data_IF_478277829991
#
_entry.id   IF_478277829991
#
_cell.length_a   1.000
_cell.length_b   1.000
_cell.length_c   1.000
_cell.angle_alpha   90.00
_cell.angle_beta   90.00
_cell.angle_gamma   90.00
#
_symmetry.space_group_name_H-M   'P 1'
#
loop_
_entity.id
_entity.type
_entity.pdbx_description
1 polymer ?
#
# COMPACT_ATOMS: atom_id res chain seq x y z
N UNK A 1 -20.08 7.69 -18.70
CA UNK A 1 -21.35 6.55 -18.62
C UNK A 1 -22.13 6.42 -17.14
N UNK A 2 -21.13 5.79 -16.60
CA UNK A 2 -21.65 4.83 -15.07
C UNK A 2 -22.17 5.88 -14.35
N UNK A 3 -21.51 7.31 -13.88
CA UNK A 3 -22.32 8.28 -13.09
C UNK A 3 -23.50 8.87 -13.52
N UNK A 4 -24.22 9.20 -14.69
CA UNK A 4 -24.78 9.99 -15.50
C UNK A 4 -25.98 8.76 -15.23
N UNK A 5 -25.60 8.08 -15.83
CA UNK A 5 -26.51 6.10 -15.70
C UNK A 5 -27.65 5.89 -14.02
N UNK A 6 -26.71 7.01 -13.05
CA UNK A 6 -27.01 7.02 -11.78
C UNK A 6 -27.50 8.24 -11.63
N UNK A 7 -27.69 9.19 -12.03
CA UNK A 7 -28.40 10.06 -12.01
C UNK A 7 -27.49 11.65 -11.99
N UNK A 8 -26.15 11.35 -11.73
CA UNK A 8 -25.37 12.54 -11.60
C UNK A 8 -25.59 13.51 -12.93
N UNK A 9 -25.80 14.68 -12.78
CA UNK A 9 -25.90 15.19 -14.20
C UNK A 9 -24.78 15.99 -14.49
N UNK A 10 -23.68 16.00 -13.46
CA UNK A 10 -22.66 16.41 -14.28
C UNK A 10 -21.16 16.10 -13.65
N UNK A 11 -20.92 14.99 -14.01
CA UNK A 11 -19.72 14.16 -13.21
C UNK A 11 -18.38 14.83 -13.65
N UNK A 12 -17.52 15.37 -12.98
CA UNK A 12 -16.85 16.02 -12.88
C UNK A 12 -15.52 14.86 -13.33
N UNK A 13 -14.88 14.60 -14.17
CA UNK A 13 -13.82 13.18 -14.61
C UNK A 13 -12.71 14.03 -15.50
N UNK A 14 -11.75 13.99 -14.98
CA UNK A 14 -10.59 14.34 -15.63
C UNK A 14 -9.67 13.62 -16.58
N UNK A 15 -10.28 13.50 -17.91
CA UNK A 15 -9.62 12.15 -18.69
C UNK A 15 -7.71 12.09 -18.40
N UNK A 16 -6.88 12.78 -18.31
CA UNK A 16 -5.23 13.21 -17.89
C UNK A 16 -4.43 12.33 -16.94
N UNK A 17 -3.40 12.73 -16.74
CA UNK A 17 -2.37 12.38 -15.69
C UNK A 17 -3.10 12.95 -14.34
N UNK A 18 -3.80 12.58 -13.65
CA UNK A 18 -4.18 12.90 -12.29
C UNK A 18 -2.29 14.09 -11.31
N UNK A 19 -1.64 13.34 -11.44
CA UNK A 19 -0.31 13.78 -11.23
C UNK A 19 0.25 14.80 -12.30
N UNK A 20 -0.24 15.53 -13.01
CA UNK A 20 0.08 16.54 -13.79
C UNK A 20 0.42 18.08 -13.59
N UNK A 21 -0.24 18.17 -12.58
CA UNK A 21 -0.72 19.21 -11.89
C UNK A 21 0.64 19.82 -10.60
N UNK A 22 1.60 20.78 -10.37
CA UNK A 22 2.28 20.80 -9.42
C UNK A 22 1.49 21.20 -8.31
N UNK A 23 1.68 20.27 -6.68
CA UNK A 23 0.88 20.17 -5.98
C UNK A 23 1.05 21.58 -5.17
N UNK A 24 2.39 22.48 -5.31
CA UNK A 24 2.21 23.96 -4.64
C UNK A 24 0.95 25.19 -5.33
N UNK A 25 0.19 24.16 -6.40
CA UNK A 25 -0.69 25.06 -8.01
C UNK A 25 -1.92 24.93 -7.00
N UNK A 26 -2.40 23.61 -5.89
CA UNK A 26 -3.35 23.36 -5.63
C UNK A 26 -3.79 24.06 -4.13
N UNK A 27 -4.93 25.12 -4.28
CA UNK A 27 -5.14 25.61 -3.56
C UNK A 27 -6.34 25.16 -2.38
N UNK A 28 -6.80 26.54 -1.54
CA UNK A 28 -7.85 25.86 -0.98
C UNK A 28 -9.75 25.40 -1.85
N UNK A 29 -9.27 25.83 -3.03
CA UNK A 29 -10.42 25.62 -4.28
C UNK A 29 -10.59 24.46 -4.87
N UNK A 30 -9.64 23.63 -4.66
CA UNK A 30 -9.22 22.85 -5.39
C UNK A 30 -9.26 21.18 -4.13
N UNK A 31 -9.67 21.53 -2.86
CA UNK A 31 -9.64 20.91 -2.29
C UNK A 31 -11.46 19.63 -1.86
N UNK A 32 -11.06 18.81 -1.48
CA UNK A 32 -12.56 18.09 -1.00
C UNK A 32 -12.27 17.09 0.62
N UNK A 33 -13.68 17.10 0.78
CA UNK A 33 -14.19 16.32 2.14
C UNK A 33 -13.31 14.70 2.31
N UNK A 34 -13.92 14.87 0.99
CA UNK A 34 -14.17 12.65 1.30
C UNK A 34 -12.94 12.44 0.11
N UNK A 35 -11.97 11.37 0.08
CA UNK A 35 -11.24 10.57 -1.06
C UNK A 35 -11.24 9.50 -0.80
N UNK A 36 -12.17 8.87 -2.02
CA UNK A 36 -12.12 7.42 -1.90
C UNK A 36 -11.24 6.65 -3.03
N UNK A 37 -10.32 5.66 -2.93
CA UNK A 37 -9.56 5.71 -3.78
C UNK A 37 -9.07 4.51 -4.30
N UNK A 38 -8.52 3.65 -5.31
CA UNK A 38 -7.31 2.21 -5.45
C UNK A 38 -6.74 2.68 -6.56
N UNK A 39 -5.92 3.94 -6.26
CA UNK A 39 -4.47 3.91 -7.29
C UNK A 39 -4.01 2.91 -8.11
N UNK A 40 -3.17 3.35 -8.84
CA UNK A 40 -2.57 2.11 -9.73
C UNK A 40 -1.19 1.10 -8.77
N UNK A 41 -1.56 -0.11 -8.64
CA UNK A 41 -0.88 -0.96 -7.49
C UNK A 41 1.03 -1.14 -7.87
N UNK A 42 1.25 -0.46 -9.36
CA UNK A 42 2.43 -0.28 -9.71
C UNK A 42 2.71 0.66 -11.08
N UNK A 43 3.86 0.88 -11.40
CA UNK A 43 4.04 2.26 -12.82
C UNK A 43 5.15 3.03 -12.34
N UNK A 44 6.06 3.53 -13.16
CA UNK A 44 6.64 4.70 -12.82
C UNK A 44 6.62 5.91 -13.67
N UNK A 45 6.45 7.28 -12.58
CA UNK A 45 6.05 8.31 -13.28
C UNK A 45 7.70 8.98 -14.05
N UNK A 46 7.24 9.93 -15.05
CA UNK A 46 8.51 10.06 -16.05
C UNK A 46 9.06 11.71 -14.92
N UNK A 47 9.88 12.06 -15.07
CA UNK A 47 11.06 13.04 -14.12
C UNK A 47 10.13 14.18 -14.33
N UNK A 48 9.40 14.17 -15.34
CA UNK A 48 8.41 15.81 -15.62
C UNK A 48 7.48 15.67 -14.67
N UNK A 49 6.59 14.75 -14.32
CA UNK A 49 5.40 14.05 -13.30
C UNK A 49 6.35 14.33 -11.53
N UNK A 50 7.70 14.15 -11.56
CA UNK A 50 8.39 14.12 -10.21
C UNK A 50 8.42 15.49 -10.38
N UNK A 51 8.83 16.23 -11.06
CA UNK A 51 9.00 17.86 -10.66
C UNK A 51 7.79 18.26 -10.25
N UNK A 52 6.62 17.94 -10.17
CA UNK A 52 5.54 18.61 -9.79
C UNK A 52 5.62 18.49 -8.23
N UNK A 53 6.09 17.56 -7.14
CA UNK A 53 6.28 17.14 -6.16
C UNK A 53 7.42 18.24 -5.86
N UNK A 54 7.36 18.27 -4.36
CA UNK A 54 8.78 18.75 -3.52
C UNK A 54 9.56 17.53 -3.33
N UNK A 55 11.03 18.37 -3.60
CA UNK A 55 12.02 17.92 -4.00
C UNK A 55 12.67 16.73 -3.34
N UNK A 56 12.52 17.23 -1.96
CA UNK A 56 13.35 15.68 -0.85
C UNK A 56 11.97 14.45 -0.83
N UNK A 57 10.54 14.86 -1.37
CA UNK A 57 9.62 14.20 -1.22
C UNK A 57 9.54 13.39 -3.31
N UNK A 58 10.27 13.70 -4.41
CA UNK A 58 10.25 13.02 -5.42
C UNK A 58 10.60 12.13 -5.41
N UNK A 59 9.78 11.27 -6.03
CA UNK A 59 9.86 9.52 -6.36
C UNK A 59 8.94 9.11 -7.63
N UNK A 60 9.71 7.88 -8.22
CA UNK A 60 9.19 7.40 -9.61
C UNK A 60 7.92 6.62 -8.94
N UNK A 61 7.67 5.95 -8.34
CA UNK A 61 6.48 5.36 -7.06
C UNK A 61 5.42 5.65 -7.85
N UNK A 62 4.30 5.40 -8.41
CA UNK A 62 3.20 5.82 -8.74
C UNK A 62 2.22 6.16 -7.44
N UNK A 63 2.24 5.04 -6.54
CA UNK A 63 1.05 4.80 -4.89
C UNK A 63 1.84 5.80 -4.38
N UNK A 64 3.02 6.58 -4.15
CA UNK A 64 3.68 6.93 -3.14
C UNK A 64 3.02 9.06 -3.77
N UNK A 65 3.03 9.32 -5.35
CA UNK A 65 2.97 10.22 -5.74
C UNK A 65 1.29 10.54 -5.57
N UNK A 66 0.40 9.41 -5.39
CA UNK A 66 -0.69 9.52 -5.78
C UNK A 66 -1.10 9.82 -3.80
N UNK A 67 -0.37 9.23 -2.44
CA UNK A 67 -0.33 9.65 -0.98
C UNK A 67 -0.07 11.06 -1.09
N UNK A 68 0.93 12.47 -1.49
CA UNK A 68 0.88 13.07 -1.73
C UNK A 68 0.20 14.10 -2.40
N UNK A 69 -0.36 13.79 -3.21
CA UNK A 69 -1.78 13.97 -4.00
C UNK A 69 -2.82 14.55 -3.00
N UNK A 70 -3.10 13.25 -2.59
CA UNK A 70 -4.30 12.77 -1.82
C UNK A 70 -4.56 13.45 -0.69
N UNK A 71 -3.17 13.86 0.05
CA UNK A 71 -3.39 14.62 1.40
C UNK A 71 -3.03 15.83 1.26
N UNK A 72 -2.35 16.41 -0.18
CA UNK A 72 -2.53 17.95 -0.72
C UNK A 72 -3.98 17.99 -1.05
N UNK A 73 -5.05 17.39 -1.76
CA UNK A 73 -6.59 17.35 -2.16
C UNK A 73 -7.42 17.51 -0.96
N UNK A 74 -7.13 16.94 0.34
CA UNK A 74 -7.98 17.04 1.40
C UNK A 74 -8.19 18.25 1.97
N UNK A 75 -9.39 18.88 2.64
CA UNK A 75 -9.64 19.90 2.31
C UNK A 75 -8.55 19.83 4.43
N UNK A 76 -8.30 21.18 5.28
CA UNK A 76 -7.11 20.93 5.50
C UNK A 76 -7.49 20.68 7.53
N UNK A 77 -8.95 20.69 7.72
CA UNK A 77 -9.19 20.16 9.24
C UNK A 77 -10.38 19.42 9.01
N UNK A 78 -10.73 18.98 7.73
CA UNK A 78 -11.80 18.18 7.82
C UNK A 78 -12.14 16.80 6.76
N UNK A 79 -11.11 17.13 5.75
CA UNK A 79 -10.78 15.65 4.65
C UNK A 79 -10.41 14.86 5.32
N UNK A 80 -11.19 13.71 4.63
CA UNK A 80 -10.71 12.18 5.07
C UNK A 80 -10.49 11.25 4.11
N UNK A 81 -9.77 10.36 3.66
CA UNK A 81 -9.33 9.31 2.90
C UNK A 81 -9.54 8.05 2.77
N UNK A 82 -9.96 7.06 2.00
CA UNK A 82 -9.90 5.28 2.38
C UNK A 82 -9.32 5.54 1.21
N UNK A 83 -8.01 4.31 1.07
CA UNK A 83 -7.21 4.56 -0.01
C UNK A 83 -6.87 2.88 0.36
N UNK A 84 -7.06 2.38 -1.21
CA UNK A 84 -6.16 0.92 -1.14
C UNK A 84 -4.63 1.43 -2.06
N UNK A 85 -3.73 0.35 -1.18
CA UNK A 85 -2.60 0.30 -1.43
C UNK A 85 -2.06 -1.06 -1.35
N UNK A 86 -0.95 -1.59 -1.76
CA UNK A 86 0.34 -2.41 -1.48
C UNK A 86 0.84 -2.74 -0.81
N UNK A 87 1.50 -3.99 -0.07
CA UNK A 87 2.21 -3.97 0.72
C UNK A 87 3.45 -3.11 1.06
N UNK A 88 4.04 -3.12 -0.77
CA UNK A 88 5.23 -2.33 -0.91
C UNK A 88 5.36 -0.47 -0.35
N UNK A 89 4.03 -0.07 -0.26
CA UNK A 89 3.92 1.24 -0.04
C UNK A 89 3.94 1.15 1.98
N UNK A 90 3.61 0.58 2.49
CA UNK A 90 3.54 0.12 3.57
C UNK A 90 5.54 -0.15 4.29
N UNK A 91 5.85 -1.13 3.44
CA UNK A 91 7.70 -1.42 3.86
C UNK A 91 8.61 -0.82 3.30
N UNK A 92 8.58 0.01 1.54
CA UNK A 92 9.65 0.17 1.47
C UNK A 92 10.26 1.55 2.49
N UNK A 93 11.37 1.68 2.09
CA UNK A 93 12.10 2.88 3.01
C UNK A 93 13.10 4.02 2.26
N UNK A 94 13.48 4.96 2.52
CA UNK A 94 14.10 5.97 2.16
C UNK A 94 13.43 6.79 1.63
N UNK A 95 13.06 7.66 0.60
CA UNK A 95 12.01 8.59 0.10
C UNK A 95 10.64 8.01 0.18
N UNK A 96 9.70 6.68 0.52
CA UNK A 96 9.16 6.52 0.72
C UNK A 96 9.13 6.57 2.18
N UNK A 97 9.71 6.65 3.28
CA UNK A 97 9.59 6.92 4.39
C UNK A 97 9.15 8.65 4.91
N UNK A 98 9.90 9.25 4.16
CA UNK A 98 9.59 10.43 4.06
C UNK A 98 8.16 10.80 4.00
N UNK A 99 7.92 10.36 2.54
CA UNK A 99 6.38 10.62 1.69
C UNK A 99 5.54 10.09 3.43
N UNK A 100 5.63 8.61 3.93
CA UNK A 100 4.78 8.51 4.96
C UNK A 100 4.99 9.52 6.01
N UNK A 101 5.96 9.58 6.33
CA UNK A 101 6.43 11.10 7.51
C UNK A 101 5.66 12.13 7.34
N UNK A 102 5.85 12.29 6.27
CA UNK A 102 4.85 13.68 5.76
C UNK A 102 3.34 13.67 5.98
N UNK A 103 2.69 11.93 5.32
CA UNK A 103 1.37 11.57 5.85
C UNK A 103 1.04 11.39 7.21
N UNK A 104 1.96 11.15 8.02
CA UNK A 104 1.72 11.06 9.79
C UNK A 104 1.44 12.30 10.09
N UNK A 105 2.69 13.25 9.77
CA UNK A 105 2.89 14.54 10.22
C UNK A 105 1.35 15.49 10.04
N UNK A 106 0.91 15.30 8.74
CA UNK A 106 -0.37 16.02 8.04
C UNK A 106 -1.85 15.55 8.33
N UNK A 107 -1.90 14.08 8.56
CA UNK A 107 -3.05 13.40 8.96
C UNK A 107 -3.04 12.44 10.01
N UNK A 108 -3.84 12.27 10.51
CA UNK A 108 -4.25 11.28 11.66
C UNK A 108 -4.45 10.30 10.86
N UNK A 109 -3.55 9.04 10.27
CA UNK A 109 -3.27 7.86 9.95
C UNK A 109 -4.12 7.09 11.06
N UNK A 110 -5.36 7.21 11.23
CA UNK A 110 -6.08 6.17 12.97
C UNK A 110 -6.07 4.49 12.46
N UNK A 111 -5.97 3.97 11.42
CA UNK A 111 -6.41 2.78 10.35
C UNK A 111 -5.59 2.62 9.48
N UNK A 112 -5.20 0.88 9.36
CA UNK A 112 -4.61 0.32 8.34
C UNK A 112 -5.14 -0.94 8.69
N UNK A 113 -6.31 -1.44 7.51
CA UNK A 113 -7.03 -2.81 7.31
C UNK A 113 -6.32 -3.68 6.50
N UNK A 114 -5.37 -4.76 6.55
CA UNK A 114 -4.77 -5.28 6.00
C UNK A 114 -5.70 -6.67 5.22
N UNK A 115 -5.67 -6.84 3.98
CA UNK A 115 -6.30 -7.64 3.58
C UNK A 115 -5.41 -8.68 3.12
N UNK A 116 -6.56 -10.46 3.50
CA UNK A 116 -5.86 -11.76 2.64
C UNK A 116 -4.84 -11.79 1.17
N UNK A 117 -4.09 -12.62 0.99
CA UNK A 117 -4.13 -12.57 -0.61
C UNK A 117 -4.88 -12.93 -1.27
N UNK A 118 -4.95 -12.39 -2.79
CA UNK A 118 -6.14 -12.69 -3.99
C UNK A 118 -6.92 -12.15 -4.08
N UNK A 119 -7.46 -10.89 -3.01
CA UNK A 119 -8.85 -9.80 -3.24
C UNK A 119 -8.70 -9.83 -4.35
N UNK A 120 -7.64 -9.12 -5.59
CA UNK A 120 -7.65 -8.79 -6.98
C UNK A 120 -7.44 -9.79 -7.84
N UNK A 121 -7.36 -11.22 -7.52
CA UNK A 121 -7.44 -12.01 -8.18
C UNK A 121 -8.76 -11.88 -9.21
N UNK A 122 -8.83 -12.25 -10.73
CA UNK A 122 -7.36 -13.33 -11.21
C UNK A 122 -6.02 -11.46 -11.73
N UNK A 123 -6.28 -10.56 -11.44
CA UNK A 123 -5.99 -9.05 -11.85
C UNK A 123 -4.41 -9.27 -11.39
N UNK A 124 -4.21 -9.57 -9.98
CA UNK A 124 -2.84 -9.36 -9.07
C UNK A 124 -2.95 -10.67 -8.16
N UNK A 125 -1.80 -11.35 -7.83
CA UNK A 125 -1.97 -11.80 -6.56
C UNK A 125 -1.49 -11.24 -5.19
N UNK A 126 -0.94 -9.42 -5.61
CA UNK A 126 -0.48 -8.60 -4.26
C UNK A 126 -1.31 -8.45 -3.39
N UNK A 127 -0.60 -8.54 -2.19
CA UNK A 127 -1.00 -8.37 -0.83
C UNK A 127 -1.40 -6.64 -0.59
N UNK A 128 -2.70 -6.53 -0.35
CA UNK A 128 -3.37 -5.00 -0.53
C UNK A 128 -3.53 -4.25 0.89
N UNK A 129 -3.61 -3.34 1.56
CA UNK A 129 -4.12 -2.79 2.68
C UNK A 129 -5.03 -1.31 2.38
N UNK A 130 -5.74 -1.56 3.52
CA UNK A 130 -6.61 -0.19 3.35
C UNK A 130 -6.48 1.12 4.45
N UNK A 131 -6.23 1.79 3.59
CA UNK A 131 -5.49 3.28 4.70
C UNK A 131 -6.56 4.10 4.90
N UNK A 132 -6.92 4.63 6.17
CA UNK A 132 -7.62 5.14 6.32
C UNK A 132 -7.56 6.28 7.53
N UNK A 133 -7.41 8.09 6.63
CA UNK A 133 -6.75 8.98 7.74
C UNK A 133 -7.20 10.37 7.37
N UNK A 134 -7.57 10.94 8.54
CA UNK A 134 -7.80 12.14 8.04
C UNK A 134 -7.14 13.56 8.15
N UNK A 135 -7.04 14.77 7.43
CA UNK A 135 -6.34 15.85 7.39
C UNK A 135 -6.30 16.44 8.62
N UNK A 136 -5.48 17.26 9.36
CA UNK A 136 -5.63 18.32 9.94
C UNK A 136 -4.80 17.89 11.84
N UNK A 137 -5.07 16.40 11.34
CA UNK A 137 -4.38 16.13 12.88
C UNK A 137 -2.85 15.15 12.88
N UNK A 138 -2.14 15.43 13.55
CA UNK A 138 -1.01 14.62 13.42
C UNK A 138 -1.48 13.01 14.09
N UNK A 139 -0.85 12.02 13.60
CA UNK A 139 -0.81 10.56 14.18
C UNK A 139 -0.14 10.62 14.82
N UNK A 140 -1.01 9.91 16.44
CA UNK A 140 -0.52 9.42 17.17
C UNK A 140 -0.20 8.24 17.65
N UNK A 141 -0.73 7.04 17.05
CA UNK A 141 -0.48 5.63 16.61
C UNK A 141 -1.62 5.47 15.74
N UNK A 142 -1.91 3.84 15.48
CA UNK A 142 -2.14 3.26 14.44
C UNK A 142 -3.00 2.37 14.53
N UNK A 143 -4.20 2.29 14.75
CA UNK A 143 -5.17 0.67 14.60
C UNK A 143 -4.56 -0.25 13.37
N UNK A 144 -4.17 -1.61 13.33
CA UNK A 144 -4.21 -2.54 12.86
C UNK A 144 -5.45 -3.28 12.68
N UNK A 145 -6.09 -3.43 12.02
CA UNK A 145 -7.12 -4.92 11.45
C UNK A 145 -6.83 -5.77 10.53
N UNK A 146 -6.73 -6.99 10.74
CA UNK A 146 -6.45 -8.23 9.73
C UNK A 146 -7.55 -8.96 9.37
N UNK A 147 -8.09 -8.80 8.01
CA UNK A 147 -8.85 -9.52 7.77
C UNK A 147 -8.59 -10.92 7.52
N UNK A 148 -9.24 -12.20 8.29
CA UNK A 148 -8.88 -13.39 8.38
C UNK A 148 -10.17 -14.29 7.27
N UNK A 149 -9.53 -15.08 6.21
CA UNK A 149 -10.43 -16.19 5.45
C UNK A 149 -10.90 -17.07 6.72
N UNK A 150 -12.90 -17.03 6.33
CA UNK A 150 -13.14 -17.72 7.67
C UNK A 150 -12.93 -19.28 7.18
N UNK A 151 -13.12 -19.74 6.19
CA UNK A 151 -13.19 -21.10 5.83
C UNK A 151 -11.42 -22.02 5.14
N UNK A 152 -10.72 -21.83 6.63
CA UNK A 152 -9.45 -22.06 6.45
C UNK A 152 -8.70 -22.22 4.79
N UNK A 153 -9.33 -21.52 3.85
CA UNK A 153 -8.37 -20.86 2.70
C UNK A 153 -7.42 -20.59 2.77
N UNK A 154 -6.70 -20.31 2.05
CA UNK A 154 -4.91 -19.24 2.10
C UNK A 154 -5.04 -18.44 1.60
N UNK A 155 -6.17 -18.31 0.68
CA UNK A 155 -6.26 -16.78 -0.58
C UNK A 155 -7.55 -16.93 -1.35
N UNK A 156 -7.91 -15.70 -1.26
CA UNK A 156 -9.19 -15.20 -2.35
C UNK A 156 -9.18 -16.11 -3.91
N UNK A 157 -9.95 -16.03 -4.43
CA UNK A 157 -9.88 -16.78 -6.17
C UNK A 157 -11.07 -15.61 -6.54
N UNK A 158 -10.61 -15.58 -8.24
CA UNK A 158 -11.77 -15.63 -9.29
C UNK A 158 -12.86 -16.03 -8.31
N UNK A 159 -13.15 -17.54 -8.51
CA UNK A 159 -14.41 -18.06 -8.35
C UNK A 159 -14.91 -18.14 -6.76
N UNK A 160 -13.92 -17.44 -5.92
CA UNK A 160 -14.43 -17.52 -4.48
C UNK A 160 -13.80 -16.18 -4.12
N UNK A 161 -14.64 -14.91 -4.01
CA UNK A 161 -13.93 -13.82 -4.24
C UNK A 161 -14.38 -13.25 -2.51
N UNK A 162 -13.40 -12.22 -1.58
CA UNK A 162 -14.51 -11.78 -0.81
C UNK A 162 -15.39 -11.24 -0.61
N UNK A 163 -16.31 -11.51 0.30
CA UNK A 163 -17.51 -10.78 0.62
C UNK A 163 -17.75 -9.98 1.31
N UNK A 164 -18.39 -9.38 1.54
CA UNK A 164 -18.99 -8.26 2.08
C UNK A 164 -19.26 -8.70 4.14
N UNK A 165 -20.07 -9.69 3.86
CA UNK A 165 -19.79 -10.37 5.41
C UNK A 165 -18.84 -10.46 6.03
N UNK A 166 -17.96 -10.61 5.72
CA UNK A 166 -16.40 -11.02 6.00
C UNK A 166 -15.71 -9.76 6.27
N UNK A 167 -16.15 -8.82 6.00
CA UNK A 167 -15.90 -7.01 6.75
C UNK A 167 -17.09 -6.86 7.92
N UNK A 168 -17.93 -7.85 8.15
CA UNK A 168 -18.79 -7.54 9.12
C UNK A 168 -18.39 -7.38 10.88
N UNK A 169 -17.63 -8.16 10.86
CA UNK A 169 -16.30 -8.05 12.39
C UNK A 169 -16.32 -7.08 12.58
N UNK A 170 -14.92 -6.56 11.52
CA UNK A 170 -14.54 -5.44 11.23
C UNK A 170 -15.36 -4.28 11.58
N UNK A 171 -16.27 -3.75 10.71
CA UNK A 171 -17.21 -2.63 11.09
C UNK A 171 -17.97 -2.50 12.29
N UNK A 172 -17.94 -3.63 13.24
CA UNK A 172 -18.16 -4.32 14.37
C UNK A 172 -17.36 -3.37 15.28
N UNK A 173 -15.88 -4.11 15.12
CA UNK A 173 -14.88 -3.43 15.91
C UNK A 173 -14.37 -1.66 15.37
N UNK A 174 -14.91 -1.36 14.19
CA UNK A 174 -14.74 0.30 13.91
C UNK A 174 -15.56 0.82 15.24
N UNK A 175 -16.51 0.64 15.34
CA UNK A 175 -17.53 1.78 16.30
C UNK A 175 -16.70 1.50 17.97
N UNK A 176 -15.89 0.01 18.13
CA UNK A 176 -15.26 -0.08 19.54
C UNK A 176 -13.78 -0.69 19.45
N UNK A 177 -12.93 0.12 19.00
CA UNK A 177 -11.72 -0.25 18.99
C UNK A 177 -11.01 -0.77 19.86
N UNK A 178 -10.53 -1.97 20.35
CA UNK A 178 -10.02 -2.54 20.96
C UNK A 178 -8.56 -3.82 20.49
N UNK A 179 -8.41 -4.26 21.35
CA UNK A 179 -7.26 -5.43 21.04
C UNK A 179 -7.71 -6.75 21.02
N UNK A 180 -7.65 -7.25 20.14
CA UNK A 180 -8.18 -8.30 19.70
C UNK A 180 -6.93 -9.52 18.85
N UNK A 181 -7.50 -10.63 18.69
CA UNK A 181 -6.79 -11.45 18.16
C UNK A 181 -6.24 -10.87 16.44
N UNK A 182 -7.18 -10.16 15.93
CA UNK A 182 -7.16 -9.94 14.59
C UNK A 182 -6.78 -8.30 14.36
N UNK A 183 -6.77 -7.86 15.92
CA UNK A 183 -6.45 -6.03 15.61
C UNK A 183 -5.72 -5.83 17.09
N UNK A 184 -4.27 -5.20 16.88
CA UNK A 184 -3.43 -4.55 17.66
C UNK A 184 -3.33 -3.68 17.27
N UNK A 185 -2.85 -2.39 18.43
CA UNK A 185 -2.38 -0.90 17.91
C UNK A 185 -0.75 -0.23 18.58
N UNK A 186 -0.45 0.05 17.25
CA UNK A 186 0.48 0.77 17.46
C UNK A 186 1.37 2.30 17.49
N UNK A 187 2.09 1.95 18.20
CA UNK A 187 2.25 4.01 18.73
C UNK A 187 3.18 4.51 18.20
N UNK A 188 3.33 5.76 17.97
CA UNK A 188 3.89 6.25 16.55
C UNK A 188 5.16 6.29 17.49
N UNK A 189 5.57 6.19 18.17
CA UNK A 189 7.14 6.25 18.57
C UNK A 189 7.95 4.80 17.81
N UNK A 190 7.58 3.81 17.96
CA UNK A 190 7.75 2.59 17.19
C UNK A 190 8.00 2.52 15.75
N UNK A 191 6.64 3.42 15.03
CA UNK A 191 6.64 3.38 13.92
C UNK A 191 8.03 4.00 13.33
N UNK A 192 8.60 5.23 14.06
CA UNK A 192 9.82 6.16 14.09
C UNK A 192 10.46 5.64 13.65
N UNK A 193 10.99 4.17 15.07
CA UNK A 193 12.27 3.51 15.35
C UNK A 193 12.32 2.60 14.38
N UNK A 194 11.04 2.58 13.49
CA UNK A 194 11.44 1.72 12.10
C UNK A 194 11.65 2.27 11.33
N UNK A 195 12.00 3.52 11.18
CA UNK A 195 12.22 4.49 9.53
C UNK A 195 11.15 4.73 8.62
N UNK A 196 9.59 5.05 9.90
CA UNK A 196 8.27 4.98 9.17
C UNK A 196 7.84 4.13 8.23
N UNK A 197 8.73 2.73 8.80
CA UNK A 197 7.97 1.56 8.22
C UNK A 197 6.66 1.10 8.95
N UNK A 198 5.53 1.10 7.56
CA UNK A 198 4.18 0.53 8.24
C UNK A 198 3.87 -0.75 8.18
N UNK A 199 4.56 -1.75 7.39
CA UNK A 199 4.71 -2.60 7.64
C UNK A 199 4.42 -4.22 9.17
N UNK A 200 3.74 -3.45 10.02
CA UNK A 200 3.36 -4.20 11.37
C UNK A 200 2.47 -5.18 11.19
N UNK A 201 3.24 -6.58 11.40
CA UNK A 201 2.58 -7.71 11.53
C UNK A 201 1.89 -8.18 12.54
N UNK A 202 0.40 -8.63 12.94
CA UNK A 202 -0.47 -9.46 13.90
C UNK A 202 0.72 -9.88 14.40
N UNK A 203 1.12 -9.71 15.73
CA UNK A 203 1.49 -10.61 16.88
C UNK A 203 1.10 -11.61 17.39
N UNK A 204 -0.60 -11.98 17.24
CA UNK A 204 -0.90 -13.30 17.35
C UNK A 204 -0.77 -13.84 15.89
N UNK A 205 -0.43 -13.88 15.52
CA UNK A 205 -0.24 -15.17 14.08
C UNK A 205 1.39 -15.54 14.21
N UNK A 206 1.65 -17.06 15.30
CA UNK A 206 3.16 -17.54 14.33
C UNK A 206 3.12 -17.58 13.04
N UNK A 207 3.64 -16.81 12.65
CA UNK A 207 4.29 -16.99 10.73
C UNK A 207 5.05 -18.31 10.99
N UNK A 208 4.30 -19.65 10.56
CA UNK A 208 4.98 -21.18 10.52
C UNK A 208 5.54 -21.09 9.12
N UNK A 209 6.07 -19.52 8.42
CA UNK A 209 6.83 -19.81 7.26
C UNK A 209 8.00 -19.29 7.21
N UNK A 210 8.08 -18.76 8.17
CA UNK A 210 9.43 -18.32 8.94
C UNK A 210 10.45 -19.47 8.93
N UNK A 211 11.42 -19.75 8.94
CA UNK A 211 12.54 -21.10 9.69
C UNK A 211 12.41 -20.59 10.86
N UNK A 212 12.02 -21.06 11.64
CA UNK A 212 12.71 -20.84 13.20
C UNK A 212 13.87 -20.31 13.55
N UNK A 213 14.83 -20.78 12.75
CA UNK A 213 16.24 -20.14 12.25
C UNK A 213 16.88 -19.31 11.51
N UNK A 214 17.04 -18.25 11.42
CA UNK A 214 17.98 -17.36 10.43
C UNK A 214 18.47 -17.99 9.62
N UNK A 215 19.83 -18.95 10.14
CA UNK A 215 20.70 -19.94 9.57
C UNK A 215 20.34 -20.67 8.22
N UNK A 216 18.79 -21.18 8.44
CA UNK A 216 18.12 -22.02 7.23
C UNK A 216 17.76 -20.92 6.32
N UNK A 217 17.25 -19.76 6.71
CA UNK A 217 17.24 -19.22 5.47
C UNK A 217 18.19 -18.72 4.50
N UNK A 218 19.27 -18.43 5.59
CA UNK A 218 20.59 -17.82 4.66
C UNK A 218 21.15 -19.29 3.82
N UNK A 219 21.07 -20.28 4.26
CA UNK A 219 21.72 -21.75 3.67
C UNK A 219 20.72 -21.88 2.21
N UNK A 220 19.34 -21.71 2.25
CA UNK A 220 18.05 -21.68 1.45
C UNK A 220 19.14 -20.41 0.55
N UNK A 221 19.20 -19.36 0.42
CA UNK A 221 19.39 -18.56 -0.17
C UNK A 221 20.82 -18.91 -1.24
N UNK A 222 21.61 -19.19 -0.04
CA UNK A 222 23.07 -19.67 -0.57
C UNK A 222 22.82 -20.89 -1.72
N UNK A 223 22.21 -21.71 -1.41
CA UNK A 223 21.70 -22.72 -2.73
C UNK A 223 21.23 -22.33 -3.61
N UNK A 224 19.73 -21.10 -3.88
CA UNK A 224 19.39 -20.85 -4.87
C UNK A 224 20.55 -19.77 -5.96
N UNK A 225 21.39 -19.02 -4.94
CA UNK A 225 22.36 -18.42 -5.79
C UNK A 225 23.41 -19.41 -6.61
N UNK A 226 23.72 -20.48 -6.18
CA UNK A 226 24.93 -21.19 -6.56
C UNK A 226 23.89 -21.97 -7.58
N UNK A 227 22.37 -22.09 -7.83
CA UNK A 227 21.49 -22.78 -8.60
C UNK A 227 21.76 -21.79 -9.92
N UNK A 228 21.47 -20.60 -9.34
CA UNK A 228 21.40 -19.19 -10.31
C UNK A 228 22.85 -19.23 -11.17
N UNK A 229 24.03 -19.17 -10.56
CA UNK A 229 25.32 -19.28 -11.24
C UNK A 229 25.76 -20.30 -11.96
N UNK A 230 25.32 -21.36 -11.62
CA UNK A 230 25.21 -22.48 -12.72
C UNK A 230 24.68 -22.47 -13.50
N UNK A 231 23.29 -22.34 -13.98
CA UNK A 231 22.26 -21.97 -14.55
C UNK A 231 23.18 -20.40 -15.79
N UNK A 232 23.92 -19.84 -15.11
CA UNK A 232 24.58 -18.44 -15.92
C UNK A 232 25.61 -19.00 -16.51
N UNK A 233 26.49 -19.97 -16.27
CA UNK A 233 27.29 -20.74 -16.78
C UNK A 233 27.48 -21.41 -17.98
N UNK A 234 26.14 -22.26 -17.73
CA UNK A 234 25.57 -22.87 -18.61
C UNK A 234 25.09 -21.83 -20.04
N UNK A 235 24.55 -20.98 -19.98
CA UNK A 235 23.98 -20.18 -20.70
C UNK A 235 25.44 -19.47 -21.10
N UNK A 236 26.41 -19.08 -20.78
CA UNK A 236 27.65 -18.76 -21.22
C UNK A 236 28.25 -19.92 -22.25
N UNK A 237 28.58 -20.97 -21.94
CA UNK A 237 28.63 -21.99 -22.68
C UNK A 237 28.07 -22.40 -24.05
N UNK A 238 26.72 -22.08 -24.29
CA UNK A 238 25.86 -22.05 -24.95
C UNK A 238 26.05 -21.06 -26.20
N UNK A 239 25.99 -19.93 -25.24
CA UNK A 239 26.11 -18.52 -26.60
C UNK A 239 28.01 -18.55 -27.06
N UNK A 240 28.79 -19.07 -26.10
CA UNK A 240 30.51 -19.58 -26.82
C UNK A 240 30.41 -20.75 -28.46
N UNK A 241 29.55 -21.84 -27.79
CA UNK A 241 28.90 -22.35 -28.96
C UNK A 241 28.65 -22.14 -30.32
N UNK A 242 27.18 -21.18 -30.41
CA UNK A 242 26.46 -20.67 -31.13
C UNK A 242 27.58 -19.37 -31.96
N UNK A 243 28.63 -18.86 -31.33
CA UNK A 243 29.44 -18.04 -32.12
C UNK A 243 30.44 -18.58 -32.84
N UNK A 244 30.63 -19.61 -32.71
CA UNK A 244 31.60 -20.15 -33.34
C UNK A 244 30.79 -21.11 -34.32
N UNK A 245 29.66 -21.29 -35.13
CA UNK A 245 28.87 -21.55 -36.23
C UNK A 245 28.94 -20.15 -37.22
#
# INVERSE_FOLDING_TARGET
MNLLLHGLEYPNIDPLNALRFPLREIGDKDRVDVILTNPPFGGSEEKGIQGNFPLDLQTSETALLFIQLIVRKLKRNSGRCAMVVHDGVLSNVGIASRVKQNLLDECNLHTIIRLPSGVFEPYTPIKTNLLFFEKGQKTKGIWFYEIQISDGRKKYTKTKPITLAEFDECSQWWKERKQTNKSWYVDIEKIQEKDFNLDFRNPNIIDKTLPDNPKELIKEITSNLDTMTKATNELDMLIKEWKIQ
#
